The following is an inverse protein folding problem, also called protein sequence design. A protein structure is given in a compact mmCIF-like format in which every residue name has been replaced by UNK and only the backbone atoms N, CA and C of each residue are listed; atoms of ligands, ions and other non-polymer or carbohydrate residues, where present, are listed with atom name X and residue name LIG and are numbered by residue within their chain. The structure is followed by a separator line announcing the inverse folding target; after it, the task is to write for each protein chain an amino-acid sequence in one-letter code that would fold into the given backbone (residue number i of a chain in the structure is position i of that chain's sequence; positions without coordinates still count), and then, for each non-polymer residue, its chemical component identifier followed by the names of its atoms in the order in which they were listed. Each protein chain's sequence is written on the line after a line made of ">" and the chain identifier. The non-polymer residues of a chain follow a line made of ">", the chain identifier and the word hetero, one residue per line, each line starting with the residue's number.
data_IF_085875510472
#
_entry.id   IF_085875510472
#
_cell.length_a   1.000
_cell.length_b   1.000
_cell.length_c   1.000
_cell.angle_alpha   90.00
_cell.angle_beta   90.00
_cell.angle_gamma   90.00
#
_symmetry.space_group_name_H-M   'P 1'
#
loop_
_entity.id
_entity.type
_entity.pdbx_description
1 polymer ?
#
# COMPACT_ATOMS: atom_id res chain seq x y z
N UNK A 1 -13.81 -19.97 -5.67
CA UNK A 1 -12.47 -18.83 -6.17
C UNK A 1 -13.46 -17.30 -5.94
N UNK A 2 -14.85 -17.21 -6.00
CA UNK A 2 -15.27 -16.40 -6.13
C UNK A 2 -15.13 -15.09 -4.85
N UNK A 3 -14.48 -15.65 -3.74
CA UNK A 3 -14.06 -15.03 -2.93
C UNK A 3 -12.30 -14.44 -2.94
N UNK A 4 -11.36 -14.41 -3.32
CA UNK A 4 -10.05 -14.41 -3.91
C UNK A 4 -9.84 -13.81 -5.03
N UNK A 5 -9.28 -12.80 -5.99
CA UNK A 5 -8.51 -12.15 -7.12
C UNK A 5 -7.47 -12.36 -7.16
N UNK A 6 -6.70 -12.82 -7.63
CA UNK A 6 -5.54 -12.48 -8.51
C UNK A 6 -5.09 -11.00 -9.06
N UNK A 7 -3.59 -10.72 -8.46
CA UNK A 7 -3.94 -9.09 -8.88
C UNK A 7 -3.73 -9.03 -10.25
N UNK A 8 -3.15 -9.70 -11.01
CA UNK A 8 -2.66 -10.06 -12.35
C UNK A 8 -3.86 -10.85 -13.35
N UNK A 9 -4.58 -11.68 -12.53
CA UNK A 9 -6.04 -12.39 -13.13
C UNK A 9 -7.35 -11.68 -13.02
N UNK A 10 -7.23 -10.22 -11.82
CA UNK A 10 -8.49 -9.13 -11.77
C UNK A 10 -9.03 -8.69 -13.61
N UNK A 11 -10.30 -8.37 -13.08
CA UNK A 11 -11.17 -7.78 -14.07
C UNK A 11 -10.93 -6.67 -13.89
N UNK A 12 -10.19 -5.89 -13.13
CA UNK A 12 -10.15 -4.23 -13.13
C UNK A 12 -11.59 -3.06 -13.08
N UNK A 13 -12.70 -4.62 -12.34
CA UNK A 13 -14.14 -4.08 -12.31
C UNK A 13 -14.18 -4.42 -11.09
N UNK A 14 -13.35 -4.87 -9.99
CA UNK A 14 -13.79 -5.39 -8.96
C UNK A 14 -14.35 -4.32 -7.94
N UNK A 15 -15.42 -4.33 -7.17
CA UNK A 15 -15.92 -3.13 -6.49
C UNK A 15 -14.81 -3.04 -4.79
N UNK A 16 -15.18 -1.69 -4.83
CA UNK A 16 -14.26 -0.82 -3.80
C UNK A 16 -14.90 -2.04 -2.53
N UNK A 17 -16.23 -2.38 -2.34
CA UNK A 17 -16.19 -3.03 -1.31
C UNK A 17 -15.93 -4.26 -0.99
N UNK A 18 -15.63 -4.92 -1.89
CA UNK A 18 -14.94 -6.26 -1.80
C UNK A 18 -13.59 -5.98 -1.83
N UNK A 19 -12.87 -5.16 -2.50
CA UNK A 19 -11.28 -5.51 -2.17
C UNK A 19 -10.90 -4.36 -1.66
N UNK A 20 -11.08 -3.29 -1.11
CA UNK A 20 -10.56 -1.89 -0.92
C UNK A 20 -9.75 -1.51 -1.66
N UNK A 21 -9.36 -0.10 -1.12
CA UNK A 21 -8.85 1.07 -2.06
C UNK A 21 -7.23 0.24 -3.11
N UNK A 22 -6.59 -0.48 -1.82
CA UNK A 22 -5.04 -0.65 -1.84
C UNK A 22 -5.09 -1.72 -3.19
N UNK A 23 -6.27 -2.90 -2.54
CA UNK A 23 -6.28 -4.11 -3.77
C UNK A 23 -6.78 -3.54 -5.04
N UNK A 24 -7.79 -2.74 -4.90
CA UNK A 24 -8.08 -2.08 -6.19
C UNK A 24 -7.45 -1.92 -7.09
N UNK A 25 -6.49 -0.59 -6.69
CA UNK A 25 -5.31 -0.10 -7.15
C UNK A 25 -4.11 -0.43 -7.84
N UNK A 26 -4.13 -1.88 -7.03
CA UNK A 26 -3.11 -2.98 -7.38
C UNK A 26 -3.81 -3.47 -8.31
N UNK A 27 -5.30 -3.67 -8.60
CA UNK A 27 -5.38 -5.07 -9.86
C UNK A 27 -5.57 -3.68 -10.76
N UNK A 28 -5.76 -2.77 -11.13
CA UNK A 28 -5.91 -1.59 -12.10
C UNK A 28 -4.53 -1.31 -12.38
N UNK A 29 -3.55 -1.41 -11.58
CA UNK A 29 -1.99 -1.25 -12.51
C UNK A 29 -1.45 -2.49 -12.85
N UNK A 30 -1.50 -3.51 -12.59
CA UNK A 30 -1.66 -5.04 -13.41
C UNK A 30 -2.35 -4.91 -14.47
N UNK A 31 -3.24 -4.48 -14.64
CA UNK A 31 -4.22 -4.51 -15.71
C UNK A 31 -3.79 -3.79 -16.81
N UNK A 32 -3.38 -2.67 -16.64
CA UNK A 32 -2.62 -1.49 -17.06
C UNK A 32 -1.03 -1.75 -17.64
N UNK A 33 -0.52 -2.95 -17.45
CA UNK A 33 0.98 -3.65 -17.69
C UNK A 33 1.86 -2.64 -16.89
N UNK A 34 1.51 -2.05 -15.79
CA UNK A 34 2.54 -1.96 -14.71
C UNK A 34 3.37 -2.99 -13.96
N UNK A 35 4.57 -3.07 -13.65
CA UNK A 35 5.10 -3.58 -12.78
C UNK A 35 4.54 -3.65 -11.40
N UNK A 36 3.70 -4.49 -10.79
CA UNK A 36 3.28 -5.01 -9.52
C UNK A 36 3.98 -6.04 -8.85
N UNK A 37 4.14 -6.28 -7.90
CA UNK A 37 4.35 -7.71 -7.45
C UNK A 37 3.35 -8.20 -7.15
N UNK A 38 3.54 -9.85 -7.56
CA UNK A 38 2.73 -10.76 -7.84
C UNK A 38 1.74 -11.18 -6.51
N UNK A 39 0.52 -11.87 -6.63
CA UNK A 39 -0.14 -11.48 -4.91
C UNK A 39 -1.71 -11.76 -5.36
N UNK A 40 -2.41 -11.85 -4.06
CA UNK A 40 -3.89 -11.93 -4.61
C UNK A 40 -4.64 -11.40 -3.58
N UNK A 41 -5.74 -10.96 -3.28
CA UNK A 41 -6.74 -10.14 -2.49
C UNK A 41 -8.06 -11.24 -2.28
N UNK A 42 -8.05 -10.78 -1.06
CA UNK A 42 -8.69 -11.79 -0.01
C UNK A 42 -9.93 -10.97 0.28
N UNK A 43 -11.06 -11.05 -0.33
CA UNK A 43 -11.86 -10.47 -0.41
C UNK A 43 -12.56 -10.33 0.93
N UNK A 44 -13.31 -8.46 1.11
CA UNK A 44 -14.02 -8.34 2.56
C UNK A 44 -15.41 -9.51 2.72
N UNK A 45 -15.68 -10.76 2.06
CA UNK A 45 -16.81 -11.17 2.19
C UNK A 45 -16.38 -12.44 2.70
N UNK A 46 -15.18 -12.31 2.86
CA UNK A 46 -14.40 -13.78 3.57
C UNK A 46 -14.22 -13.33 5.01
N UNK A 47 -14.06 -12.05 5.45
CA UNK A 47 -14.45 -11.80 6.74
C UNK A 47 -15.82 -11.78 7.11
N UNK A 48 -16.74 -11.45 5.69
CA UNK A 48 -18.23 -11.42 6.66
C UNK A 48 -18.53 -13.03 6.87
N UNK A 49 -18.26 -13.96 6.16
CA UNK A 49 -18.55 -14.93 6.13
C UNK A 49 -17.77 -15.59 7.78
N UNK A 50 -16.53 -15.31 7.87
CA UNK A 50 -15.94 -15.59 8.99
C UNK A 50 -16.66 -15.24 10.27
N UNK A 51 -17.10 -13.37 10.06
CA UNK A 51 -17.33 -13.13 11.45
C UNK A 51 -18.66 -13.63 11.78
N UNK A 52 -19.53 -13.81 10.48
CA UNK A 52 -21.21 -14.62 10.71
C UNK A 52 -20.87 -15.93 11.48
N UNK A 53 -19.89 -16.57 11.17
CA UNK A 53 -19.96 -18.35 11.22
C UNK A 53 -19.50 -17.92 12.46
N UNK A 54 -18.37 -17.34 13.26
CA UNK A 54 -17.59 -17.58 14.61
C UNK A 54 -18.64 -16.77 15.42
N UNK A 55 -19.62 -15.94 15.48
CA UNK A 55 -20.40 -15.25 16.29
C UNK A 55 -19.65 -14.62 16.61
N UNK A 56 -19.20 -13.51 16.33
CA UNK A 56 -17.88 -12.58 16.17
C UNK A 56 -18.33 -11.18 17.01
N UNK A 57 -19.57 -10.90 16.51
CA UNK A 57 -20.27 -9.47 17.64
C UNK A 57 -21.42 -10.23 18.08
N UNK A 58 -21.66 -11.61 18.20
CA UNK A 58 -22.56 -12.22 18.94
C UNK A 58 -23.08 -11.52 20.32
N UNK A 59 -24.35 -10.85 20.99
CA UNK A 59 -24.20 -10.29 22.03
C UNK A 59 -23.90 -8.84 22.19
N UNK A 60 -22.90 -8.49 21.37
CA UNK A 60 -22.25 -7.18 21.07
C UNK A 60 -23.48 -6.24 20.63
N UNK A 61 -23.79 -5.05 20.76
CA UNK A 61 -24.78 -4.04 20.34
C UNK A 61 -24.37 -3.04 19.10
N UNK A 62 -25.23 -3.01 18.46
CA UNK A 62 -24.07 -1.91 17.56
C UNK A 62 -23.92 -0.59 18.19
N UNK A 63 -24.67 -0.32 18.99
CA UNK A 63 -24.15 0.99 19.57
C UNK A 63 -22.98 1.23 19.86
N UNK A 64 -21.85 2.22 19.40
CA UNK A 64 -20.44 2.45 19.08
C UNK A 64 -19.71 2.04 20.53
N UNK A 65 -20.53 3.03 21.85
CA UNK A 65 -20.02 2.40 23.02
C UNK A 65 -19.95 0.99 23.53
N UNK A 66 -20.67 0.32 23.17
CA UNK A 66 -20.79 -1.31 23.02
C UNK A 66 -19.53 -1.97 22.45
N UNK A 67 -19.67 -1.47 21.37
CA UNK A 67 -18.15 -1.97 20.10
C UNK A 67 -16.80 -2.12 20.98
N UNK A 68 -16.70 -0.59 21.61
CA UNK A 68 -15.42 0.23 22.51
C UNK A 68 -15.11 -0.70 23.40
N UNK A 69 -16.43 -1.03 23.98
CA UNK A 69 -16.19 -1.85 25.82
C UNK A 69 -15.61 -3.21 24.95
N UNK A 70 -16.13 -3.80 23.93
CA UNK A 70 -15.71 -5.17 23.95
C UNK A 70 -15.01 -5.56 22.78
N UNK A 71 -13.84 -4.96 22.60
CA UNK A 71 -12.55 -4.37 21.75
C UNK A 71 -11.95 -5.90 22.01
N UNK A 72 -11.73 -6.01 23.33
CA UNK A 72 -10.91 -7.26 23.86
C UNK A 72 -11.66 -8.42 23.37
N UNK A 73 -12.82 -8.95 23.63
CA UNK A 73 -13.32 -9.63 23.52
C UNK A 73 -13.55 -10.08 21.90
N UNK A 74 -14.01 -8.59 21.14
CA UNK A 74 -13.45 -9.18 19.75
C UNK A 74 -12.38 -9.71 19.38
N UNK A 75 -11.99 -9.10 19.59
CA UNK A 75 -9.76 -9.01 19.48
C UNK A 75 -9.54 -10.99 19.55
N UNK A 76 -10.04 -11.44 20.96
CA UNK A 76 -9.89 -12.77 21.08
C UNK A 76 -10.67 -13.66 20.87
N UNK A 77 -12.11 -13.30 20.03
CA UNK A 77 -12.69 -13.98 19.39
C UNK A 77 -12.11 -14.33 17.62
N UNK A 78 -11.42 -13.47 17.43
CA UNK A 78 -10.98 -13.58 16.14
C UNK A 78 -9.56 -14.60 15.73
N UNK A 79 -9.16 -14.21 17.25
CA UNK A 79 -7.77 -15.23 17.11
C UNK A 79 -7.75 -16.63 17.08
N UNK A 80 -9.24 -16.81 17.99
CA UNK A 80 -9.47 -18.23 18.65
C UNK A 80 -10.12 -18.79 17.41
N UNK A 81 -10.83 -17.92 16.55
CA UNK A 81 -11.71 -18.83 15.57
C UNK A 81 -11.15 -19.11 14.87
N UNK A 82 -11.47 -20.77 13.99
CA UNK A 82 -10.86 -21.00 12.48
C UNK A 82 -11.01 -20.36 11.41
N UNK A 83 -10.29 -19.71 10.49
CA UNK A 83 -10.35 -19.52 9.18
C UNK A 83 -11.61 -20.70 8.50
N UNK A 84 -12.48 -20.67 7.35
CA UNK A 84 -13.16 -21.85 7.08
C UNK A 84 -11.92 -22.38 5.91
N UNK A 85 -12.49 -24.31 6.06
CA UNK A 85 -11.39 -25.38 5.43
C UNK A 85 -11.55 -24.62 4.11
N UNK A 86 -12.43 -24.20 3.24
CA UNK A 86 -12.52 -23.93 1.88
C UNK A 86 -11.67 -22.43 1.51
N UNK A 87 -12.00 -22.03 2.67
CA UNK A 87 -10.84 -20.21 2.63
C UNK A 87 -9.33 -20.75 2.52
N UNK A 88 -8.59 -21.74 3.53
CA UNK A 88 -7.51 -21.89 3.90
C UNK A 88 -7.22 -22.88 2.75
N UNK A 89 -8.20 -23.92 1.82
CA UNK A 89 -8.20 -23.87 0.76
C UNK A 89 -7.40 -23.56 -0.45
N UNK A 90 -8.35 -22.23 -0.97
CA UNK A 90 -8.46 -21.05 -1.27
C UNK A 90 -6.78 -20.79 -1.49
N UNK A 91 -6.34 -20.47 -0.35
CA UNK A 91 -5.32 -19.70 0.59
C UNK A 91 -3.94 -20.35 -0.25
N UNK A 92 -3.92 -21.54 0.27
CA UNK A 92 -2.74 -22.94 -0.23
C UNK A 92 -2.46 -23.28 -1.29
N UNK A 93 -3.85 -22.89 -2.59
CA UNK A 93 -3.86 -23.13 -3.98
C UNK A 93 -2.71 -21.81 -4.45
N UNK A 94 -3.01 -20.71 -3.84
CA UNK A 94 -2.47 -19.55 -4.88
C UNK A 94 -1.48 -19.05 -3.85
N UNK A 95 -0.95 -19.47 -3.01
CA UNK A 95 0.46 -19.63 -1.94
C UNK A 95 1.20 -20.45 -2.83
N UNK A 96 0.61 -21.56 -3.39
CA UNK A 96 1.43 -22.52 -4.13
C UNK A 96 1.89 -22.44 -5.65
N UNK A 97 0.83 -21.27 -6.04
CA UNK A 97 1.20 -20.55 -7.83
C UNK A 97 2.12 -19.62 -7.45
N UNK A 98 1.90 -18.75 -6.61
CA UNK A 98 3.26 -17.90 -6.24
C UNK A 98 4.52 -18.38 -6.47
N UNK A 99 4.84 -19.60 -5.30
CA UNK A 99 5.88 -20.48 -5.27
C UNK A 99 6.40 -20.83 -6.39
N UNK A 100 5.31 -21.75 -7.32
CA UNK A 100 5.64 -22.10 -8.25
C UNK A 100 6.87 -21.45 -9.49
N UNK A 101 5.96 -19.90 -9.57
CA UNK A 101 6.82 -18.84 -10.35
C UNK A 101 7.91 -18.43 -9.53
N UNK A 102 8.25 -18.70 -8.75
CA UNK A 102 9.53 -17.68 -7.72
C UNK A 102 10.68 -18.67 -7.96
N UNK A 103 11.87 -18.45 -8.13
CA UNK A 103 13.21 -19.58 -8.18
C UNK A 103 13.27 -19.72 -6.52
N UNK A 104 12.82 -18.81 -5.30
CA UNK A 104 13.20 -19.83 -4.13
C UNK A 104 11.62 -19.43 -3.39
N UNK A 105 11.53 -19.90 -2.15
CA UNK A 105 11.07 -19.53 -1.64
C UNK A 105 10.18 -18.44 -1.11
N UNK A 106 9.48 -17.50 -1.26
CA UNK A 106 8.92 -16.03 -1.57
C UNK A 106 8.71 -15.65 0.12
N UNK A 107 8.84 -14.37 0.13
CA UNK A 107 7.68 -13.92 1.73
C UNK A 107 7.03 -12.98 1.00
N UNK A 108 5.98 -13.08 1.78
CA UNK A 108 4.47 -12.09 1.44
C UNK A 108 4.69 -11.01 2.60
N UNK A 109 3.94 -9.60 1.62
CA UNK A 109 3.31 -8.46 2.89
C UNK A 109 2.25 -9.27 3.11
N UNK A 110 1.42 -8.68 4.17
CA UNK A 110 -0.09 -8.95 4.10
C UNK A 110 -0.54 -7.69 4.55
N UNK A 111 -1.51 -6.98 3.64
CA UNK A 111 -2.03 -5.69 3.68
C UNK A 111 -3.03 -5.10 4.18
N UNK A 112 -3.50 -4.96 4.37
CA UNK A 112 -5.24 -4.48 5.29
C UNK A 112 -5.40 -3.66 3.62
N UNK A 113 -6.58 -3.44 3.04
CA UNK A 113 -7.34 -3.26 2.28
C UNK A 113 -8.42 -2.31 2.46
N UNK A 114 -8.64 -1.45 3.18
CA UNK A 114 -10.29 -1.04 3.68
C UNK A 114 -10.65 -0.02 2.59
N UNK A 115 -12.25 -0.01 2.79
CA UNK A 115 -13.12 0.85 1.68
C UNK A 115 -12.45 2.25 1.98
N UNK A 116 -12.51 2.58 2.97
CA UNK A 116 -12.57 4.14 3.64
C UNK A 116 -10.88 4.64 3.88
N UNK A 117 -9.59 3.75 3.15
CA UNK A 117 -8.57 4.09 3.36
C UNK A 117 -8.29 5.32 2.21
N UNK A 118 -9.01 5.51 1.28
CA UNK A 118 -9.15 6.49 0.22
C UNK A 118 -9.74 7.50 0.01
N UNK A 119 -10.60 8.09 1.42
CA UNK A 119 -11.60 8.70 1.44
C UNK A 119 -11.40 10.03 1.88
N UNK A 120 -11.35 10.94 1.36
CA UNK A 120 -11.36 12.23 1.40
C UNK A 120 -10.79 13.56 2.72
N UNK A 121 -11.42 12.49 3.72
CA UNK A 121 -11.67 13.40 5.15
C UNK A 121 -11.27 12.17 6.21
N UNK A 122 -10.69 10.95 5.27
CA UNK A 122 -10.65 10.05 6.54
C UNK A 122 -9.53 9.31 6.10
N UNK A 123 -7.94 9.41 5.83
CA UNK A 123 -7.48 8.82 5.65
C UNK A 123 -6.78 7.78 6.83
N UNK A 124 -7.17 6.67 7.11
CA UNK A 124 -6.84 5.84 8.15
C UNK A 124 -5.38 5.31 8.42
N UNK A 125 -4.49 6.20 8.05
CA UNK A 125 -3.10 5.99 7.94
C UNK A 125 -2.91 5.82 9.26
N UNK A 126 -2.16 4.88 9.25
CA UNK A 126 -1.12 4.01 10.31
C UNK A 126 -2.25 3.39 11.08
N UNK A 127 -3.75 3.51 10.93
CA UNK A 127 -4.41 2.23 11.80
C UNK A 127 -4.59 1.15 11.46
N UNK A 128 -4.48 0.50 10.25
CA UNK A 128 -4.41 0.12 9.00
C UNK A 128 -3.05 -1.26 9.47
N UNK A 129 -2.97 -2.29 9.67
CA UNK A 129 -2.07 -3.26 9.78
C UNK A 129 -1.47 -3.20 8.67
N UNK A 130 0.26 -3.43 8.75
CA UNK A 130 0.78 -3.77 7.24
C UNK A 130 2.04 -5.18 7.91
N UNK A 131 2.02 -6.03 7.74
CA UNK A 131 2.74 -7.23 8.35
C UNK A 131 3.46 -7.57 7.15
N UNK A 132 5.16 -7.41 7.23
CA UNK A 132 6.07 -7.63 6.16
C UNK A 132 6.95 -9.04 6.48
N UNK A 133 7.67 -10.02 5.44
CA UNK A 133 8.23 -10.63 5.16
C UNK A 133 7.61 -11.98 6.07
N UNK A 134 6.39 -12.14 5.73
CA UNK A 134 5.63 -13.49 6.02
C UNK A 134 5.99 -14.36 5.30
N UNK A 135 6.37 -15.81 5.77
CA UNK A 135 6.75 -16.51 5.19
C UNK A 135 5.50 -17.04 3.89
N UNK A 136 5.82 -17.34 2.87
CA UNK A 136 4.65 -17.51 2.02
C UNK A 136 4.09 -19.47 2.39
N UNK A 137 3.24 -19.71 3.30
CA UNK A 137 3.12 -20.49 3.99
C UNK A 137 1.47 -20.20 4.60
N UNK A 138 0.65 -21.44 4.36
CA UNK A 138 -0.54 -21.30 4.74
C UNK A 138 -0.60 -20.42 6.41
N UNK A 139 -0.07 -21.50 7.17
CA UNK A 139 -0.56 -20.91 8.83
C UNK A 139 -0.48 -19.59 9.23
N UNK A 140 1.09 -18.91 8.38
CA UNK A 140 1.47 -17.63 8.90
C UNK A 140 0.88 -16.62 8.25
N UNK A 141 0.29 -16.86 6.59
CA UNK A 141 -0.40 -16.06 6.35
C UNK A 141 -1.73 -16.23 6.81
N UNK A 142 -2.07 -17.12 6.82
CA UNK A 142 -3.82 -17.12 8.05
C UNK A 142 -3.41 -16.18 8.86
N UNK A 143 -2.59 -16.43 9.67
CA UNK A 143 -2.15 -15.78 11.33
C UNK A 143 -2.01 -14.01 10.61
N UNK A 144 -1.68 -13.85 10.11
CA UNK A 144 -1.70 -12.56 9.61
C UNK A 144 -2.43 -11.65 8.93
N UNK A 145 -3.22 -12.20 7.97
CA UNK A 145 -4.39 -12.29 7.60
C UNK A 145 -5.72 -11.92 8.75
N UNK A 146 -5.67 -12.61 9.88
CA UNK A 146 -6.49 -12.36 10.87
C UNK A 146 -6.18 -11.17 11.78
N UNK A 147 -4.82 -10.94 12.38
CA UNK A 147 -3.85 -9.68 12.76
C UNK A 147 -4.21 -8.62 11.61
N UNK A 148 -4.60 -8.26 10.49
CA UNK A 148 -4.95 -7.47 9.80
C UNK A 148 -6.86 -7.12 10.22
N UNK A 149 -7.65 -8.08 10.32
CA UNK A 149 -8.98 -8.02 10.43
C UNK A 149 -9.44 -7.41 12.47
N UNK A 150 -7.83 -8.00 13.15
CA UNK A 150 -7.83 -7.30 14.16
C UNK A 150 -7.84 -6.06 14.09
N UNK A 151 -6.84 -5.74 13.39
CA UNK A 151 -6.68 -3.76 12.89
C UNK A 151 -7.93 -3.12 12.98
N UNK A 152 -9.05 -3.17 12.52
CA UNK A 152 -10.31 -2.96 12.55
C UNK A 152 -10.63 -3.23 13.66
N UNK A 153 -10.60 -3.45 14.78
CA UNK A 153 -11.29 -3.51 15.86
C UNK A 153 -10.39 -3.16 17.28
N UNK A 154 -9.30 -2.56 17.31
CA UNK A 154 -8.59 -1.76 17.96
C UNK A 154 -8.86 -1.28 18.60
N UNK A 155 -9.11 -0.74 20.24
CA UNK A 155 -9.62 0.35 20.18
C UNK A 155 -9.42 1.71 19.92
N UNK A 156 -8.78 2.00 19.12
CA UNK A 156 -7.71 3.58 18.54
C UNK A 156 -8.59 3.59 17.36
N UNK A 157 -8.35 2.08 16.47
CA UNK A 157 -9.43 2.57 14.72
C UNK A 157 -10.90 2.39 15.26
N UNK A 158 -11.81 2.09 16.22
CA UNK A 158 -12.90 1.64 16.38
C UNK A 158 -13.41 3.30 17.02
N UNK A 159 -12.70 3.90 17.84
CA UNK A 159 -12.74 5.22 18.74
C UNK A 159 -12.52 6.56 17.34
N UNK A 160 -11.70 6.47 16.28
CA UNK A 160 -11.49 6.91 15.53
C UNK A 160 -12.38 7.51 14.31
N UNK A 161 -13.28 5.38 14.41
CA UNK A 161 -14.16 5.50 13.44
C UNK A 161 -15.32 6.08 13.82
N UNK A 162 -15.52 6.22 15.62
CA UNK A 162 -16.76 6.57 16.06
C UNK A 162 -16.52 8.50 15.96
N UNK A 163 -15.63 9.11 15.82
CA UNK A 163 -15.34 10.42 16.43
C UNK A 163 -15.52 10.91 14.67
N UNK A 164 -15.34 10.12 14.07
CA UNK A 164 -15.40 10.84 11.83
C UNK A 164 -17.24 10.78 11.70
N UNK A 165 -17.97 9.44 12.41
CA UNK A 165 -19.42 9.14 12.45
C UNK A 165 -19.31 7.79 11.25
N UNK A 166 -18.38 6.99 11.04
CA UNK A 166 -18.14 5.98 10.51
C UNK A 166 -18.88 4.61 11.12
N UNK A 167 -19.22 3.80 10.67
CA UNK A 167 -19.46 2.32 10.89
C UNK A 167 -18.78 1.99 11.83
N UNK A 168 -19.02 1.73 13.00
CA UNK A 168 -17.72 0.96 13.96
C UNK A 168 -18.53 -0.46 14.29
N UNK A 169 -19.80 -1.00 13.91
CA UNK A 169 -20.58 -2.53 14.03
C UNK A 169 -20.03 -3.32 12.89
N UNK A 170 -19.99 -4.51 12.46
CA UNK A 170 -20.37 -5.32 11.08
C UNK A 170 -19.15 -4.57 10.07
N UNK A 171 -18.11 -3.88 9.88
CA UNK A 171 -16.88 -3.41 9.08
C UNK A 171 -16.46 -4.85 9.00
N UNK A 172 -16.30 -4.29 7.44
CA UNK A 172 -14.94 -5.59 6.84
C UNK A 172 -14.10 -4.94 6.35
N UNK A 173 -13.37 -5.90 5.78
CA UNK A 173 -11.93 -5.52 5.00
C UNK A 173 -11.31 -6.47 4.17
N UNK A 174 -10.69 -5.91 3.20
CA UNK A 174 -10.30 -6.69 2.19
C UNK A 174 -8.66 -7.04 2.55
N UNK A 175 -7.94 -8.18 2.46
CA UNK A 175 -6.37 -8.28 2.41
C UNK A 175 -6.03 -8.67 0.97
N UNK A 176 -5.03 -7.67 1.15
CA UNK A 176 -3.86 -7.68 -0.28
C UNK A 176 -2.86 -8.82 0.69
N UNK A 177 -2.24 -9.61 -0.01
CA UNK A 177 -1.05 -10.67 -0.12
C UNK A 177 0.03 -10.72 -1.16
N UNK A 178 1.04 -9.67 -0.98
CA UNK A 178 1.67 -9.30 -2.16
C UNK A 178 3.20 -9.86 -2.02
N UNK A 179 4.10 -10.66 -3.11
CA UNK A 179 5.24 -10.92 -2.76
C UNK A 179 5.75 -10.03 -2.31
N UNK A 180 7.08 -9.82 -1.83
CA UNK A 180 8.13 -9.18 -0.87
C UNK A 180 8.78 -9.02 -1.72
N UNK A 181 9.08 -7.69 -2.67
CA UNK A 181 10.26 -7.16 -3.16
C UNK A 181 11.84 -6.79 -2.43
N UNK A 182 13.04 -7.93 -2.46
CA UNK A 182 14.00 -7.22 -2.19
C UNK A 182 14.53 -6.13 -2.21
N UNK A 183 14.26 -5.16 -1.46
CA UNK A 183 14.55 -3.66 -2.20
C UNK A 183 15.33 -3.22 -1.97
N UNK A 184 16.95 -2.80 -3.60
CA UNK A 184 17.71 -1.93 -3.36
C UNK A 184 18.18 -0.94 -2.96
N UNK A 185 16.86 0.07 -3.57
CA UNK A 185 16.20 1.40 -3.41
C UNK A 185 14.86 1.19 -2.99
N UNK A 186 14.51 2.18 -1.98
CA UNK A 186 12.52 2.26 -2.24
C UNK A 186 12.58 3.96 -2.19
N UNK A 187 10.88 4.26 -2.49
CA UNK A 187 10.55 5.94 -2.28
C UNK A 187 9.11 6.37 -2.43
N UNK A 188 8.80 7.04 -2.15
CA UNK A 188 7.44 7.69 -2.43
C UNK A 188 7.84 8.64 -4.04
N UNK A 189 6.85 8.89 -4.62
CA UNK A 189 6.54 10.01 -5.41
C UNK A 189 5.17 10.10 -5.81
N UNK A 190 5.21 11.61 -5.27
CA UNK A 190 3.94 12.68 -5.14
C UNK A 190 3.95 13.02 -6.95
N UNK A 191 3.05 12.44 -7.38
CA UNK A 191 2.71 13.40 -9.15
C UNK A 191 1.88 15.07 -8.86
N UNK A 192 1.85 15.14 -7.77
CA UNK A 192 1.28 16.70 -7.57
C UNK A 192 2.67 17.18 -6.42
N UNK A 193 3.25 18.36 -6.27
CA UNK A 193 3.34 19.34 -5.05
C UNK A 193 2.44 19.22 -4.44
N UNK A 194 2.85 18.16 -2.78
CA UNK A 194 2.03 18.79 -1.72
C UNK A 194 2.31 19.98 -0.80
N UNK A 195 3.30 20.45 -0.78
CA UNK A 195 3.44 22.01 0.07
C UNK A 195 2.82 23.05 -0.83
N UNK A 196 3.48 23.01 -2.40
CA UNK A 196 2.78 24.17 -3.05
C UNK A 196 1.54 23.93 -3.80
N UNK A 197 0.94 22.56 -3.76
CA UNK A 197 -0.56 22.18 -4.39
C UNK A 197 -0.28 22.36 -5.96
N UNK A 198 1.43 22.48 -6.38
CA UNK A 198 1.56 22.07 -8.19
C UNK A 198 1.65 21.67 -8.73
N UNK A 199 0.80 20.84 -9.58
CA UNK A 199 0.23 19.60 -10.39
C UNK A 199 1.49 19.67 -11.51
N UNK A 200 2.40 20.39 -11.42
CA UNK A 200 3.74 20.21 -12.82
C UNK A 200 4.68 19.76 -12.46
N UNK A 201 4.72 19.86 -10.92
CA UNK A 201 5.99 18.77 -10.11
C UNK A 201 5.49 17.73 -9.94
N UNK A 202 6.81 16.86 -10.43
CA UNK A 202 6.80 15.80 -9.58
C UNK A 202 7.63 15.62 -8.45
N UNK A 203 7.44 15.03 -7.03
CA UNK A 203 8.02 15.35 -5.51
C UNK A 203 8.54 13.60 -5.12
N UNK A 204 9.58 13.38 -5.67
CA UNK A 204 10.52 12.10 -5.42
C UNK A 204 11.32 11.93 -4.36
N UNK A 205 10.65 10.89 -3.07
CA UNK A 205 11.79 10.90 -1.99
C UNK A 205 12.40 9.51 -1.82
N UNK A 206 13.65 9.26 -1.92
CA UNK A 206 14.05 7.89 -1.86
C UNK A 206 14.79 7.72 -0.33
N UNK A 207 14.81 6.26 -0.54
CA UNK A 207 16.10 5.80 0.50
C UNK A 207 16.81 4.71 -0.28
N UNK A 208 18.00 4.52 0.27
CA UNK A 208 18.93 2.73 0.12
C UNK A 208 18.18 2.09 1.05
N UNK A 209 17.94 0.32 0.16
CA UNK A 209 17.06 -0.28 0.86
C UNK A 209 15.88 -0.35 1.45
N UNK A 210 15.23 -0.88 1.85
CA UNK A 210 13.64 -1.21 2.65
C UNK A 210 12.89 0.64 2.72
N UNK A 211 11.77 0.27 1.95
CA UNK A 211 11.41 1.38 2.03
C UNK A 211 10.20 1.65 3.56
N UNK A 212 10.35 0.82 4.34
CA UNK A 212 9.86 0.94 5.55
C UNK A 212 10.91 1.55 6.79
N UNK A 213 12.39 2.59 6.04
CA UNK A 213 12.91 3.51 6.82
C UNK A 213 12.64 5.09 6.58
N UNK A 214 12.00 5.02 5.12
CA UNK A 214 11.03 6.19 4.74
C UNK A 214 9.84 6.47 5.52
N UNK A 215 8.96 5.18 5.69
CA UNK A 215 7.79 5.49 6.36
C UNK A 215 7.71 5.69 7.76
N UNK A 216 8.95 5.46 8.43
CA UNK A 216 9.05 5.61 10.22
C UNK A 216 9.87 6.72 10.09
N UNK A 217 10.89 7.31 9.19
CA UNK A 217 11.00 8.81 9.03
C UNK A 217 12.59 8.82 9.81
N UNK A 218 13.30 7.39 10.04
CA UNK A 218 14.48 7.06 10.92
C UNK A 218 15.88 7.58 9.66
N UNK A 219 15.67 7.55 9.00
CA UNK A 219 16.69 8.33 7.87
C UNK A 219 16.60 9.28 6.73
N UNK A 220 17.39 10.54 6.88
CA UNK A 220 17.41 11.01 6.22
C UNK A 220 16.94 11.02 4.39
N UNK A 221 15.77 11.55 4.09
CA UNK A 221 15.48 10.90 2.36
C UNK A 221 16.35 11.65 1.53
N UNK A 222 16.90 10.84 0.37
CA UNK A 222 16.95 11.92 -0.88
C UNK A 222 15.85 12.71 -1.60
N UNK A 223 15.80 13.54 -1.78
CA UNK A 223 14.68 14.41 -2.40
C UNK A 223 14.56 14.87 -3.90
N UNK A 224 14.01 14.96 -4.37
CA UNK A 224 13.87 15.59 -5.89
C UNK A 224 12.92 16.10 -6.66
N UNK A 225 12.60 17.47 -6.99
CA UNK A 225 11.99 17.82 -7.71
C UNK A 225 11.78 17.75 -9.02
N UNK A 226 10.82 17.15 -9.85
CA UNK A 226 11.54 17.07 -11.36
C UNK A 226 10.11 17.66 -12.24
N UNK A 227 10.08 18.66 -12.81
CA UNK A 227 9.20 19.61 -13.47
C UNK A 227 8.82 17.84 -14.52
N UNK A 228 7.17 18.17 -14.51
CA UNK A 228 6.93 16.96 -15.71
C UNK A 228 6.82 17.59 -17.01
N UNK A 229 7.04 16.26 -17.91
CA UNK A 229 6.67 16.31 -19.61
C UNK A 229 5.44 17.21 -19.88
N UNK A 230 5.04 18.36 -20.06
CA UNK A 230 4.26 18.41 -20.66
C UNK A 230 3.98 19.71 -21.98
N UNK A 231 3.17 19.69 -22.98
CA UNK A 231 3.19 20.52 -24.20
C UNK A 231 4.85 20.46 -25.20
N UNK A 232 4.91 19.63 -24.92
CA UNK A 232 6.50 19.30 -25.88
C UNK A 232 7.63 19.53 -24.99
N UNK A 233 7.84 20.01 -23.63
CA UNK A 233 8.85 20.31 -22.40
C UNK A 233 9.46 18.79 -22.14
N UNK A 234 10.39 18.90 -22.23
CA UNK A 234 11.08 17.74 -21.89
C UNK A 234 11.10 17.39 -20.15
N UNK A 235 11.35 16.48 -19.40
CA UNK A 235 11.45 16.26 -17.92
C UNK A 235 12.80 16.78 -17.95
N UNK A 236 12.96 17.60 -16.22
CA UNK A 236 13.98 18.03 -16.09
C UNK A 236 13.94 18.45 -14.58
N UNK A 237 15.15 17.80 -13.88
CA UNK A 237 15.44 17.72 -12.82
C UNK A 237 15.93 19.23 -12.18
N UNK A 238 14.96 19.59 -11.09
CA UNK A 238 14.98 21.47 -10.98
C UNK A 238 15.36 21.48 -9.44
N UNK A 239 15.27 20.75 -8.45
CA UNK A 239 16.34 20.37 -7.12
C UNK A 239 16.29 18.99 -7.20
N UNK A 240 17.63 19.27 -5.98
CA UNK A 240 18.11 17.76 -5.96
C UNK A 240 18.93 18.24 -4.93
N UNK A 241 18.23 17.29 -3.40
CA UNK A 241 19.04 17.30 -1.75
C UNK A 241 19.15 16.33 -1.70
N UNK A 242 20.55 15.43 -0.99
CA UNK A 242 20.80 14.24 -1.03
C UNK A 242 20.84 14.06 0.50
N UNK A 243 20.17 13.24 0.94
CA UNK A 243 20.40 13.34 2.25
C UNK A 243 21.33 12.77 3.07
N UNK A 244 21.67 12.58 4.38
CA UNK A 244 22.91 11.74 4.11
C UNK A 244 22.22 10.35 5.44
N UNK A 245 22.18 9.04 4.92
CA UNK A 245 21.61 8.18 5.55
C UNK A 245 22.45 7.48 6.56
N UNK A 246 22.37 7.30 7.45
CA UNK A 246 23.23 7.23 8.62
C UNK A 246 23.25 5.30 8.12
N UNK A 247 22.36 4.71 7.95
CA UNK A 247 22.09 2.89 7.91
C UNK A 247 21.28 2.93 6.65
N UNK A 248 20.94 1.52 6.07
CA UNK A 248 19.88 0.99 5.25
C UNK A 248 19.26 -0.28 6.09
N UNK A 249 17.67 -0.38 5.94
CA UNK A 249 16.92 -1.83 6.03
C UNK A 249 17.15 -2.51 4.72
N UNK A 250 18.18 -4.04 5.10
CA UNK A 250 18.05 -4.61 4.17
C UNK A 250 17.34 -5.71 4.17
N UNK A 251 16.38 -6.31 3.26
CA UNK A 251 15.66 -7.83 3.72
C UNK A 251 16.62 -8.89 3.65
N UNK A 252 16.70 -10.14 4.56
CA UNK A 252 17.36 -11.21 4.92
C UNK A 252 16.79 -12.33 3.64
N UNK A 253 15.81 -11.70 2.38
CA UNK A 253 15.65 -12.97 1.87
C UNK A 253 16.59 -13.89 0.98
N UNK A 254 15.93 -14.58 1.36
CA UNK A 254 14.79 -15.45 0.95
C UNK A 254 14.59 -15.47 2.42
N UNK A 255 15.15 -15.12 3.67
CA UNK A 255 14.67 -15.61 4.89
C UNK A 255 13.93 -14.52 5.82
N UNK A 256 13.07 -14.67 6.46
CA UNK A 256 12.00 -13.59 7.60
C UNK A 256 12.88 -12.30 7.40
N UNK A 257 12.42 -11.18 7.82
CA UNK A 257 12.97 -10.82 8.79
C UNK A 257 13.73 -9.09 8.00
N UNK A 258 14.47 -7.95 8.24
CA UNK A 258 15.05 -7.25 7.73
C UNK A 258 16.15 -6.99 8.92
N UNK A 259 17.35 -6.56 8.21
CA UNK A 259 18.37 -6.04 9.23
C UNK A 259 18.97 -4.74 8.32
N UNK A 260 19.31 -4.09 10.21
CA UNK A 260 20.21 -2.78 9.57
C UNK A 260 21.61 -2.87 9.56
N UNK A 261 21.55 -2.19 8.06
CA UNK A 261 22.95 -2.16 7.86
C UNK A 261 23.79 -0.69 8.04
N UNK A 262 24.83 -0.30 8.86
CA UNK A 262 25.29 0.92 8.88
C UNK A 262 25.98 1.57 7.51
N UNK A 263 25.72 2.95 7.61
CA UNK A 263 26.59 3.19 6.19
C UNK A 263 27.78 4.28 6.56
N UNK A 264 28.47 3.55 6.12
CA UNK A 264 29.44 5.04 5.73
C UNK A 264 29.47 6.74 5.41
N UNK A 265 30.09 7.28 5.96
CA UNK A 265 29.50 8.85 5.30
C UNK A 265 29.65 9.37 4.28
N UNK A 266 30.62 8.44 3.67
CA UNK A 266 30.49 8.40 2.25
C UNK A 266 29.65 7.96 1.61
N UNK A 267 29.21 6.33 1.40
CA UNK A 267 27.51 6.19 0.96
C UNK A 267 26.69 6.31 1.56
N UNK A 268 26.48 7.12 3.03
CA UNK A 268 24.85 7.70 3.36
C UNK A 268 25.00 9.24 2.69
N UNK A 269 25.96 9.64 1.76
CA UNK A 269 25.79 10.74 0.97
C UNK A 269 26.04 10.86 -0.65
N UNK A 270 25.34 9.15 -0.88
CA UNK A 270 25.41 9.10 -2.43
C UNK A 270 24.27 8.97 -2.77
N UNK A 271 23.72 9.61 -3.47
CA UNK A 271 22.21 9.63 -3.66
C UNK A 271 21.57 7.86 -4.23
N UNK A 272 20.72 7.71 -3.77
CA UNK A 272 20.18 6.20 -4.14
C UNK A 272 19.26 5.94 -5.39
N UNK A 273 19.44 7.36 -6.23
CA UNK A 273 19.04 7.19 -7.62
C UNK A 273 19.60 7.78 -8.59
N UNK A 274 19.93 7.44 -9.19
CA UNK A 274 20.59 7.63 -10.50
C UNK A 274 19.86 8.49 -10.99
N UNK A 275 20.18 9.95 -12.03
CA UNK A 275 19.38 10.24 -13.33
C UNK A 275 18.67 9.65 -13.86
N UNK A 276 19.21 8.39 -14.57
CA UNK A 276 18.31 7.42 -15.36
C UNK A 276 17.27 6.98 -14.82
N UNK A 277 17.47 6.48 -13.60
CA UNK A 277 16.35 5.31 -12.73
C UNK A 277 15.22 6.56 -12.22
N UNK A 278 16.36 7.66 -11.71
CA UNK A 278 14.74 9.32 -11.55
C UNK A 278 14.03 9.12 -12.76
N UNK A 279 14.49 9.62 -13.79
CA UNK A 279 13.41 9.92 -15.23
C UNK A 279 12.44 8.50 -15.16
N UNK A 280 12.94 7.37 -15.16
CA UNK A 280 11.69 5.66 -15.39
C UNK A 280 10.59 6.00 -14.04
N UNK A 281 11.23 6.75 -12.73
CA UNK A 281 10.32 6.89 -11.86
C UNK A 281 9.53 7.75 -12.42
N UNK A 282 9.81 9.09 -12.99
CA UNK A 282 8.89 10.46 -13.42
C UNK A 282 8.03 9.74 -14.54
N UNK A 283 8.50 8.97 -15.39
CA UNK A 283 7.93 8.75 -16.72
C UNK A 283 6.92 7.62 -16.16
N UNK A 284 7.09 6.81 -15.52
CA UNK A 284 6.03 6.10 -14.82
C UNK A 284 4.65 6.31 -14.23
N UNK A 285 5.37 7.27 -13.21
CA UNK A 285 4.03 7.82 -12.39
C UNK A 285 3.49 9.14 -12.79
N UNK A 286 4.06 9.48 -14.06
CA UNK A 286 3.18 9.91 -15.17
C UNK A 286 2.04 9.38 -16.18
N UNK A 287 2.62 8.62 -16.24
CA UNK A 287 1.41 7.27 -16.96
C UNK A 287 0.39 7.01 -16.05
N UNK A 288 0.73 6.33 -14.80
CA UNK A 288 0.03 5.95 -14.07
C UNK A 288 -1.21 7.55 -13.46
N UNK A 289 -0.36 8.88 -13.41
CA UNK A 289 -1.41 9.80 -12.74
C UNK A 289 -2.27 9.71 -13.89
N UNK A 290 -2.02 9.87 -15.18
CA UNK A 290 -2.38 9.87 -16.31
C UNK A 290 -3.60 9.12 -16.75
N UNK A 291 -3.98 7.85 -16.33
CA UNK A 291 -4.72 6.41 -16.85
C UNK A 291 -5.40 6.83 -14.77
N UNK A 292 -5.64 7.37 -13.96
CA UNK A 292 -6.14 7.81 -12.70
C UNK A 292 -7.01 8.92 -13.05
N UNK A 293 -6.31 10.19 -13.92
CA UNK A 293 -6.67 10.82 -14.31
C UNK A 293 -6.70 11.80 -13.29
N UNK A 294 -5.98 12.14 -12.16
CA UNK A 294 -6.08 12.43 -10.71
C UNK A 294 -4.26 12.85 -9.95
N UNK A 295 -3.92 13.33 -9.40
CA UNK A 295 -2.78 13.16 -8.71
C UNK A 295 -2.45 12.05 -7.87
N UNK A 296 -1.08 11.39 -7.93
CA UNK A 296 -1.67 10.11 -7.10
C UNK A 296 -0.11 10.30 -6.50
N UNK A 297 -0.14 9.44 -5.01
CA UNK A 297 1.33 8.98 -3.86
C UNK A 297 1.60 7.56 -4.63
N UNK A 298 2.21 7.45 -4.67
CA UNK A 298 2.83 6.27 -5.45
C UNK A 298 4.12 5.53 -4.89
N UNK A 299 3.91 4.37 -3.65
CA UNK A 299 4.94 4.18 -3.51
C UNK A 299 6.05 3.21 -4.29
N UNK A 300 7.12 3.12 -4.55
CA UNK A 300 7.57 2.23 -5.37
C UNK A 300 9.52 1.82 -5.16
N UNK A 301 9.80 0.99 -5.61
CA UNK A 301 11.11 -0.06 -5.17
C UNK A 301 12.11 -0.46 -6.58
N UNK A 302 12.84 -0.44 -6.60
CA UNK A 302 13.77 -0.76 -7.40
C UNK A 302 14.37 -2.40 -6.75
N UNK A 303 14.67 -3.04 -7.41
CA UNK A 303 14.95 -4.59 -7.36
C UNK A 303 15.71 -5.08 -8.60
N UNK A 304 17.14 -4.97 -8.31
CA UNK A 304 17.67 -5.56 -9.66
C UNK A 304 17.60 -4.86 -11.22
N UNK A 305 17.86 -3.38 -10.84
CA UNK A 305 17.34 -2.63 -11.70
C UNK A 305 15.87 -2.42 -12.55
N UNK A 306 15.10 -3.34 -11.78
CA UNK A 306 14.02 -3.32 -12.32
C UNK A 306 12.75 -2.42 -11.51
N UNK A 307 12.12 -1.74 -12.03
CA UNK A 307 10.92 -1.01 -10.70
C UNK A 307 9.82 -1.64 -10.31
N UNK A 308 9.28 -2.06 -9.11
CA UNK A 308 7.98 -2.11 -9.07
C UNK A 308 7.07 -1.09 -8.58
N UNK A 309 5.84 -1.06 -8.75
CA UNK A 309 4.55 -0.18 -7.82
C UNK A 309 4.42 -0.95 -6.90
N UNK A 310 4.71 -0.28 -5.39
CA UNK A 310 4.06 -1.40 -4.15
C UNK A 310 2.49 -0.60 -4.41
N UNK A 311 2.01 0.44 -4.20
CA UNK A 311 0.81 0.77 -4.20
C UNK A 311 1.37 2.42 -4.74
N UNK A 312 -0.55 2.88 -5.15
CA UNK A 312 -0.59 3.92 -5.90
C UNK A 312 -2.10 4.26 -5.28
N UNK A 313 -2.12 5.66 -4.89
CA UNK A 313 -3.32 6.46 -4.13
C UNK A 313 -3.68 7.24 -4.98
N UNK A 314 -4.84 7.55 -4.89
CA UNK A 314 -5.16 9.53 -5.24
C UNK A 314 -4.53 10.65 -4.02
N UNK A 315 -3.73 11.59 -4.28
CA UNK A 315 -3.42 12.75 -3.17
C UNK A 315 -4.82 13.60 -2.54
N UNK A 316 -5.04 13.16 -2.10
CA UNK A 316 -6.63 14.17 -1.31
C UNK A 316 -6.82 15.42 -0.70
N UNK A 317 -5.65 16.18 -0.42
CA UNK A 317 -5.02 17.33 0.36
C UNK A 317 -4.80 18.48 -0.71
N UNK A 318 -5.15 18.05 -1.86
CA UNK A 318 -4.92 19.26 -3.11
C UNK A 318 -6.06 19.99 -2.99
N UNK A 319 -5.79 21.51 -2.76
CA UNK A 319 -6.84 22.34 -3.00
C UNK A 319 -7.26 22.41 -4.35
N UNK A 320 -8.55 22.67 -4.37
CA UNK A 320 -8.98 23.01 -5.54
C UNK A 320 -8.46 24.03 -7.23
N UNK A 321 -8.32 23.38 -8.11
CA UNK A 321 -8.23 23.81 -9.43
C UNK A 321 -8.92 24.97 -9.78
N UNK A 322 -8.36 26.47 -9.65
CA UNK A 322 -9.27 27.67 -10.45
C UNK A 322 -9.20 27.06 -11.82
N UNK A 323 -10.68 27.04 -12.05
CA UNK A 323 -11.61 26.60 -13.28
C UNK A 323 -10.14 27.72 -14.56
N UNK A 324 -9.77 27.02 -14.95
CA UNK A 324 -9.40 27.94 -16.38
C UNK A 324 -10.27 28.75 -16.83
N UNK A 325 -10.10 29.88 -16.94
CA UNK A 325 -10.69 31.48 -17.58
C UNK A 325 -10.25 31.09 -19.06
N UNK A 326 -10.72 30.03 -20.01
CA UNK A 326 -10.61 29.87 -21.45
C UNK A 326 -11.02 31.46 -21.82
N UNK A 327 -11.57 32.08 -21.36
CA UNK A 327 -11.87 33.67 -21.74
C UNK A 327 -10.55 34.42 -21.62
N UNK A 328 -9.93 34.64 -21.98
CA UNK A 328 -9.02 35.84 -22.78
C UNK A 328 -8.23 35.71 -24.05
N UNK A 329 -9.28 36.26 -24.35
CA UNK A 329 -8.02 36.61 -25.60
C UNK A 329 -7.48 37.76 -25.54
N UNK A 330 -5.70 37.23 -25.68
CA UNK A 330 -5.03 38.59 -25.51
C UNK A 330 -4.55 38.70 -26.98
N UNK A 331 -4.96 39.39 -28.28
CA UNK A 331 -4.03 39.73 -29.53
C UNK A 331 -2.55 39.78 -28.99
#
# INVERSE_FOLDING_TARGET
>A
MDDFVEIYGGSGNETLELVGGKGKNLIVLAKRGFCVPSGFVVKSSVFNAFASRNSIFENISEESTQVIENCEQILEKIDNSPLDTIAVDCISRLLNEIKETSATSPLVAVRSSGVNEDLDDASFAGMNETILNVECSVDPVCAAIKECWKSLYCKQAVTYRQQLGFPVYDVSMAVVIQVMIPSDISGVVFTADPQSGSRGWLVINGVQGMGEALVSGQVDTDYWIIRKSFMGREKKIIESRIGSQAFKLCSNYPNPGTHRVDLSAEEGKRPCLTEELLFEVASTAQEIEKQYGKPMDIEFTFYQNKLYILQARPITNLGEVPPRNLDSTFF
#
